data_IF_531851366510
#
_entry.id   IF_531851366510
#
_cell.length_a   1.000
_cell.length_b   1.000
_cell.length_c   1.000
_cell.angle_alpha   90.00
_cell.angle_beta   90.00
_cell.angle_gamma   90.00
#
_symmetry.space_group_name_H-M   'P 1'
#
loop_
_entity.id
_entity.type
_entity.pdbx_description
1 polymer ?
#
# COMPACT_ATOMS: atom_id res chain seq x y z
N UNK A 1 8.78 11.53 6.33
CA UNK A 1 9.40 10.94 4.96
C UNK A 1 9.89 9.28 5.45
N UNK A 2 10.47 8.87 6.43
CA UNK A 2 10.68 7.62 6.81
C UNK A 2 9.67 7.17 7.10
N UNK A 3 8.19 7.42 7.75
CA UNK A 3 7.31 6.35 7.56
C UNK A 3 6.38 6.23 6.50
N UNK A 4 6.34 7.01 5.57
CA UNK A 4 5.66 6.60 4.34
C UNK A 4 6.27 5.82 3.23
N UNK A 5 7.88 5.47 3.35
CA UNK A 5 8.62 5.09 2.67
C UNK A 5 8.78 3.58 2.72
N UNK A 6 8.57 2.74 1.57
CA UNK A 6 7.79 1.39 0.79
C UNK A 6 9.46 0.56 1.47
N UNK A 7 9.57 -0.64 1.83
CA UNK A 7 10.95 -1.22 1.65
C UNK A 7 10.51 -2.94 1.53
N UNK A 8 10.89 -3.58 0.70
CA UNK A 8 10.49 -4.88 0.26
C UNK A 8 11.34 -5.62 0.91
N UNK A 9 12.60 -5.12 1.76
CA UNK A 9 14.05 -5.68 2.42
C UNK A 9 13.64 -6.74 3.81
N UNK A 10 12.30 -5.67 4.20
CA UNK A 10 12.02 -6.09 5.34
C UNK A 10 10.29 -6.59 5.57
N UNK A 11 10.51 -7.13 4.53
CA UNK A 11 9.26 -8.09 4.24
C UNK A 11 9.45 -9.66 5.08
N UNK A 12 8.05 -10.06 5.50
CA UNK A 12 7.92 -11.73 5.83
C UNK A 12 8.80 -12.45 4.31
N UNK A 13 8.08 -12.23 3.18
CA UNK A 13 8.44 -12.61 1.82
C UNK A 13 10.15 -12.99 1.76
N UNK A 14 10.67 -11.06 2.09
CA UNK A 14 11.95 -11.17 2.02
C UNK A 14 12.70 -11.74 2.91
N UNK A 15 12.69 -11.97 4.39
CA UNK A 15 13.14 -12.76 5.08
C UNK A 15 13.15 -14.53 4.80
N UNK A 16 12.17 -15.13 4.49
CA UNK A 16 11.85 -16.17 3.72
C UNK A 16 13.31 -16.19 2.79
N UNK A 17 13.14 -15.47 1.48
CA UNK A 17 14.12 -15.52 0.54
C UNK A 17 15.20 -15.62 1.57
N UNK A 18 15.83 -14.62 1.91
CA UNK A 18 17.09 -14.78 2.50
C UNK A 18 17.42 -15.97 3.43
N UNK A 19 16.46 -16.45 3.95
CA UNK A 19 16.80 -18.08 5.12
C UNK A 19 16.90 -18.94 4.12
N UNK A 20 16.21 -18.99 3.12
CA UNK A 20 15.99 -19.78 1.86
C UNK A 20 17.79 -20.00 1.05
N UNK A 21 18.48 -18.91 1.20
CA UNK A 21 19.58 -18.33 0.64
C UNK A 21 21.02 -18.90 1.25
N UNK A 22 20.47 -19.17 3.24
CA UNK A 22 21.38 -19.63 3.98
C UNK A 22 22.01 -20.52 3.19
N UNK A 23 23.12 -21.01 3.89
CA UNK A 23 23.40 -22.60 3.90
C UNK A 23 22.89 -23.09 4.81
N UNK A 24 23.33 -24.41 4.83
CA UNK A 24 23.06 -25.36 6.27
C UNK A 24 23.56 -24.27 7.48
N UNK A 25 22.93 -24.22 8.56
CA UNK A 25 23.74 -23.37 9.42
C UNK A 25 23.95 -22.15 9.49
N UNK A 26 24.11 -21.40 8.08
CA UNK A 26 23.84 -19.98 7.96
C UNK A 26 23.48 -19.54 9.15
N UNK A 27 23.44 -17.63 9.12
CA UNK A 27 22.92 -17.10 10.33
C UNK A 27 22.59 -15.50 9.10
N UNK A 28 21.25 -15.62 9.34
CA UNK A 28 20.90 -13.93 8.67
C UNK A 28 20.78 -13.22 9.96
N UNK A 29 21.42 -11.87 9.67
CA UNK A 29 21.35 -10.75 10.82
C UNK A 29 20.85 -9.60 10.69
N UNK A 30 19.98 -9.19 11.39
CA UNK A 30 19.09 -8.30 11.00
C UNK A 30 19.33 -6.94 12.27
N UNK A 31 19.59 -6.16 12.01
CA UNK A 31 19.90 -5.09 13.04
C UNK A 31 19.10 -3.98 13.19
N UNK A 32 18.30 -3.57 14.25
CA UNK A 32 17.72 -2.27 14.14
C UNK A 32 17.75 -1.45 15.48
N UNK A 33 17.37 -0.22 14.82
CA UNK A 33 17.23 0.85 15.89
C UNK A 33 16.43 0.57 17.32
N UNK A 34 16.91 0.84 18.98
CA UNK A 34 15.99 0.52 19.72
C UNK A 34 15.22 1.73 20.11
N UNK A 35 13.75 1.43 19.95
CA UNK A 35 12.58 2.52 20.83
C UNK A 35 12.37 2.10 22.14
N UNK A 36 12.26 2.62 22.87
CA UNK A 36 11.32 2.92 24.21
C UNK A 36 10.02 3.41 23.99
N UNK A 37 9.11 2.78 24.25
CA UNK A 37 8.47 1.73 24.11
C UNK A 37 9.13 0.62 22.68
N UNK A 38 9.46 -0.70 23.00
CA UNK A 38 9.34 -1.50 21.86
C UNK A 38 8.28 -1.06 20.53
N UNK A 39 9.24 -1.35 19.13
CA UNK A 39 8.60 -0.58 17.78
C UNK A 39 9.46 -1.47 16.73
N UNK A 40 10.44 -0.76 16.04
CA UNK A 40 11.39 -1.43 15.14
C UNK A 40 11.88 -2.68 15.49
N UNK A 41 12.85 -2.90 16.34
CA UNK A 41 13.02 -4.23 16.63
C UNK A 41 12.01 -5.13 16.74
N UNK A 42 10.85 -4.78 17.56
CA UNK A 42 9.77 -5.84 17.22
C UNK A 42 8.91 -6.23 16.52
N UNK A 43 8.94 -5.08 15.58
CA UNK A 43 8.16 -5.24 14.26
C UNK A 43 9.23 -6.48 13.32
N UNK A 44 10.76 -6.22 13.62
CA UNK A 44 11.70 -7.17 12.68
C UNK A 44 11.40 -8.16 13.57
N UNK A 45 11.60 -8.43 14.58
CA UNK A 45 11.35 -9.84 15.32
C UNK A 45 10.11 -10.64 15.18
N UNK A 46 8.67 -9.85 15.03
CA UNK A 46 7.68 -10.59 14.34
C UNK A 46 7.45 -10.89 13.22
N UNK A 47 8.06 -9.83 12.27
CA UNK A 47 8.32 -10.47 10.71
C UNK A 47 9.34 -11.72 10.47
N UNK A 48 10.15 -11.90 11.11
CA UNK A 48 11.28 -12.94 11.25
C UNK A 48 10.67 -14.31 11.98
N UNK A 49 9.90 -13.95 12.97
CA UNK A 49 8.79 -15.43 13.39
C UNK A 49 8.05 -15.32 12.56
N UNK A 50 7.41 -14.34 12.04
CA UNK A 50 6.36 -15.17 10.89
C UNK A 50 6.30 -15.74 9.40
N UNK A 51 7.65 -15.87 9.25
CA UNK A 51 8.46 -15.76 8.13
C UNK A 51 8.96 -17.20 8.28
N UNK A 52 9.78 -18.02 9.94
CA UNK A 52 9.98 -19.15 9.72
C UNK A 52 8.01 -20.26 10.05
N UNK A 53 7.18 -19.49 10.88
CA UNK A 53 5.95 -19.69 10.82
C UNK A 53 5.30 -20.32 9.72
N UNK A 54 5.50 -20.03 8.67
CA UNK A 54 5.07 -20.06 7.62
C UNK A 54 6.05 -20.98 6.58
N UNK A 55 7.27 -20.75 6.48
CA UNK A 55 8.23 -22.06 6.12
C UNK A 55 7.75 -23.20 6.89
N UNK A 56 6.65 -23.40 7.95
CA UNK A 56 6.40 -24.79 8.63
C UNK A 56 7.39 -24.59 9.87
N UNK A 57 8.24 -24.31 10.06
CA UNK A 57 9.22 -24.44 11.43
C UNK A 57 8.61 -24.87 12.46
N UNK A 58 8.21 -25.86 12.54
CA UNK A 58 7.65 -26.46 13.89
C UNK A 58 7.59 -25.60 15.58
N UNK A 59 9.16 -25.32 15.80
CA UNK A 59 9.84 -24.39 16.69
C UNK A 59 11.07 -23.30 16.47
N UNK A 60 9.88 -22.08 15.80
CA UNK A 60 10.82 -20.87 16.01
C UNK A 60 11.49 -20.30 16.65
N UNK A 61 11.34 -20.22 18.20
CA UNK A 61 12.65 -20.21 19.15
C UNK A 61 13.10 -20.84 19.11
N UNK A 62 14.14 -21.95 18.58
CA UNK A 62 14.91 -22.85 18.88
C UNK A 62 15.92 -22.37 17.65
N UNK A 63 15.54 -21.24 16.55
CA UNK A 63 15.94 -20.63 15.41
C UNK A 63 16.36 -18.86 15.77
N UNK A 64 16.26 -18.61 16.48
CA UNK A 64 16.04 -17.36 16.80
C UNK A 64 16.74 -16.77 17.74
N UNK A 65 17.72 -15.87 17.86
CA UNK A 65 18.41 -14.90 19.23
C UNK A 65 18.48 -13.75 18.63
N UNK A 66 17.78 -12.98 19.50
CA UNK A 66 18.31 -11.79 19.64
C UNK A 66 19.17 -10.96 21.45
N UNK A 67 20.04 -9.78 20.91
CA UNK A 67 20.66 -8.79 21.69
C UNK A 67 20.70 -7.66 21.36
N UNK A 68 21.29 -6.36 22.55
CA UNK A 68 21.18 -5.44 22.44
C UNK A 68 22.30 -4.58 23.22
N UNK A 69 22.09 -3.63 21.77
CA UNK A 69 23.33 -2.70 22.26
C UNK A 69 23.01 -1.45 23.38
N UNK A 70 23.20 -0.42 23.19
CA UNK A 70 23.13 0.83 23.95
C UNK A 70 21.75 1.61 22.74
N UNK A 71 21.67 1.09 21.57
CA UNK A 71 20.70 2.00 20.65
C UNK A 71 20.38 0.72 19.95
N UNK A 72 20.96 -0.45 19.23
CA UNK A 72 20.58 -0.99 18.37
C UNK A 72 20.23 -2.72 19.03
N UNK A 73 19.29 -3.24 18.69
CA UNK A 73 18.69 -4.46 18.62
C UNK A 73 19.39 -5.41 17.79
N UNK A 74 20.23 -6.22 17.64
CA UNK A 74 20.82 -7.34 16.85
C UNK A 74 19.97 -8.85 16.73
N UNK A 75 19.43 -9.31 16.03
CA UNK A 75 18.29 -10.30 15.56
C UNK A 75 19.17 -11.19 14.45
N UNK A 76 19.23 -12.61 15.17
CA UNK A 76 19.97 -13.56 14.13
C UNK A 76 18.68 -14.78 14.21
N UNK A 77 18.64 -15.23 12.80
CA UNK A 77 18.36 -16.22 12.40
C UNK A 77 19.39 -17.27 11.92
N UNK A 78 18.50 -18.57 12.59
CA UNK A 78 19.99 -19.67 11.83
C UNK A 78 19.05 -20.52 11.15
N UNK A 79 19.51 -20.84 9.88
CA UNK A 79 19.04 -22.37 9.23
C UNK A 79 19.05 -23.34 10.02
N UNK A 80 18.51 -23.52 10.97
CA UNK A 80 18.17 -24.91 11.69
C UNK A 80 18.48 -24.59 13.48
N UNK A 81 18.62 -25.35 14.48
CA UNK A 81 18.67 -25.02 15.39
C UNK A 81 19.80 -24.84 16.32
N UNK A 82 19.98 -23.75 17.18
CA UNK A 82 21.22 -23.55 17.49
C UNK A 82 22.06 -24.42 18.68
N UNK A 83 23.01 -24.48 18.28
CA UNK A 83 23.24 -25.82 18.87
C UNK A 83 23.99 -25.06 20.76
N UNK A 84 24.23 -25.59 21.49
CA UNK A 84 24.80 -25.23 23.49
C UNK A 84 25.97 -24.64 22.98
N UNK A 85 27.05 -24.40 22.04
CA UNK A 85 28.13 -23.57 22.19
C UNK A 85 27.82 -22.52 21.27
N UNK A 86 27.28 -22.72 20.27
CA UNK A 86 27.09 -21.55 19.37
C UNK A 86 25.99 -20.48 20.78
N UNK A 87 25.22 -20.78 21.28
CA UNK A 87 24.37 -20.38 22.25
C UNK A 87 25.55 -20.02 23.68
N UNK A 88 26.26 -20.49 23.93
CA UNK A 88 27.24 -20.02 24.76
C UNK A 88 28.13 -19.01 24.17
N UNK A 89 29.01 -19.06 23.22
CA UNK A 89 29.15 -18.01 21.89
C UNK A 89 28.75 -16.30 22.27
N UNK A 90 27.36 -16.53 21.70
CA UNK A 90 26.65 -15.90 21.68
C UNK A 90 26.77 -14.72 23.17
N UNK A 91 26.66 -15.65 24.38
CA UNK A 91 26.53 -15.47 25.72
C UNK A 91 28.10 -14.47 26.15
N UNK A 92 28.82 -15.32 25.96
CA UNK A 92 30.26 -14.38 25.70
C UNK A 92 30.73 -13.63 25.11
N UNK A 93 29.92 -13.59 23.64
CA UNK A 93 30.15 -12.09 23.09
C UNK A 93 29.36 -10.74 23.73
N UNK A 94 28.11 -11.19 24.45
CA UNK A 94 27.27 -10.17 25.11
C UNK A 94 27.84 -9.58 26.28
N UNK A 95 28.40 -10.55 27.39
CA UNK A 95 29.40 -10.40 28.32
C UNK A 95 30.12 -9.55 27.81
N UNK A 96 31.30 -9.95 27.10
CA UNK A 96 32.57 -9.37 27.20
C UNK A 96 31.91 -7.38 26.50
N UNK A 97 31.22 -7.25 25.78
CA UNK A 97 30.89 -6.04 25.52
C UNK A 97 30.00 -5.74 25.98
N UNK A 98 29.24 -5.93 27.64
CA UNK A 98 28.48 -5.40 28.06
C UNK A 98 26.83 -5.35 27.43
N UNK A 99 26.38 -5.84 26.30
CA UNK A 99 25.86 -6.12 25.66
C UNK A 99 24.41 -6.97 26.78
N UNK A 100 23.24 -7.01 26.67
CA UNK A 100 21.95 -7.27 26.80
C UNK A 100 21.44 -8.55 25.96
N UNK A 101 21.13 -9.60 26.36
CA UNK A 101 20.32 -10.85 25.96
C UNK A 101 18.52 -10.35 25.84
N UNK A 102 17.75 -10.80 24.94
CA UNK A 102 16.89 -10.08 24.82
C UNK A 102 16.25 -11.41 24.37
N UNK A 103 16.52 -12.16 24.07
CA UNK A 103 15.83 -13.94 23.51
C UNK A 103 17.15 -14.74 23.27
N UNK A 104 17.14 -16.06 23.94
CA UNK A 104 17.81 -16.98 23.29
C UNK A 104 17.19 -18.31 23.73
N UNK A 105 17.39 -19.05 22.83
CA UNK A 105 16.93 -20.51 23.14
C UNK A 105 17.24 -20.86 24.59
N UNK A 106 16.24 -20.96 25.46
CA UNK A 106 16.80 -21.12 26.91
C UNK A 106 16.97 -19.40 27.98
N UNK A 107 17.02 -18.59 27.15
CA UNK A 107 17.32 -17.55 28.19
C UNK A 107 16.77 -17.43 29.33
N UNK A 108 17.03 -17.11 30.40
CA UNK A 108 16.14 -16.51 31.76
C UNK A 108 16.30 -15.21 31.93
N UNK A 109 15.19 -14.82 32.66
CA UNK A 109 14.48 -13.41 32.67
C UNK A 109 15.79 -12.84 33.73
N UNK A 110 16.67 -12.87 34.37
CA UNK A 110 17.54 -12.27 34.75
C UNK A 110 19.03 -12.60 34.46
N UNK A 111 19.37 -13.47 33.38
CA UNK A 111 20.39 -13.05 32.56
C UNK A 111 19.80 -11.89 31.16
N UNK A 112 18.56 -11.62 30.85
CA UNK A 112 18.11 -10.21 30.31
C UNK A 112 18.63 -8.67 31.10
N UNK A 113 18.46 -7.75 30.86
CA UNK A 113 18.51 -6.35 31.07
C UNK A 113 19.77 -6.09 32.42
N UNK A 114 20.93 -6.65 32.73
CA UNK A 114 22.16 -7.04 33.38
C UNK A 114 23.08 -5.52 33.41
N UNK A 115 23.17 -5.52 31.96
CA UNK A 115 24.08 -4.52 31.76
C UNK A 115 23.90 -2.96 31.35
N UNK A 116 22.75 -2.97 30.78
CA UNK A 116 21.57 -1.51 30.08
C UNK A 116 20.46 -1.03 30.59
N UNK A 117 20.45 -1.81 31.97
CA UNK A 117 19.59 -1.46 33.11
C UNK A 117 18.59 -0.31 32.50
N UNK A 118 17.31 -0.81 31.78
CA UNK A 118 16.31 -0.47 32.09
C UNK A 118 15.13 -0.32 33.24
N UNK A 119 14.44 0.58 33.39
CA UNK A 119 13.33 0.36 34.98
C UNK A 119 12.66 -1.29 34.59
N UNK A 120 11.97 -1.66 33.60
CA UNK A 120 11.58 -2.57 32.95
C UNK A 120 12.15 -3.26 32.08
N UNK A 121 11.69 -4.70 32.02
CA UNK A 121 12.46 -5.56 30.61
C UNK A 121 11.68 -5.55 29.78
N UNK A 122 11.22 -4.34 28.69
CA UNK A 122 10.31 -4.15 27.92
C UNK A 122 10.67 -5.04 26.75
N UNK A 123 12.10 -5.17 26.71
CA UNK A 123 12.20 -5.97 25.37
C UNK A 123 12.15 -7.38 25.45
N UNK A 124 12.49 -7.97 26.82
CA UNK A 124 12.64 -9.63 26.67
C UNK A 124 10.91 -10.31 26.50
N UNK A 125 10.03 -8.99 27.73
CA UNK A 125 8.78 -9.46 27.69
C UNK A 125 7.94 -9.36 26.06
N UNK A 126 8.34 -8.15 25.23
CA UNK A 126 7.81 -8.22 23.58
C UNK A 126 8.25 -9.66 22.87
N UNK A 127 10.14 -9.90 22.80
CA UNK A 127 9.72 -10.70 22.05
C UNK A 127 9.62 -12.11 22.69
N UNK A 128 9.46 -12.22 23.60
CA UNK A 128 8.96 -13.38 24.53
C UNK A 128 7.63 -13.90 24.38
N UNK A 129 6.59 -12.31 24.59
CA UNK A 129 5.41 -12.87 24.38
C UNK A 129 5.23 -12.84 22.90
N UNK A 130 5.90 -11.95 21.72
CA UNK A 130 5.79 -12.39 20.29
C UNK A 130 6.09 -13.38 19.37
N UNK A 131 7.49 -14.35 20.35
CA UNK A 131 7.35 -16.20 20.16
C UNK A 131 6.34 -16.75 20.36
N UNK A 132 5.66 -16.73 21.66
CA UNK A 132 4.25 -17.53 21.80
C UNK A 132 3.00 -17.15 21.27
N UNK A 133 2.97 -18.15 20.47
CA UNK A 133 1.17 -17.55 19.70
C UNK A 133 0.57 -17.16 20.65
N UNK A 134 0.10 -18.08 22.05
CA UNK A 134 -1.15 -17.67 22.71
C UNK A 134 -0.64 -16.19 23.25
N UNK A 135 0.00 -15.95 23.80
CA UNK A 135 0.68 -14.48 24.34
C UNK A 135 0.88 -13.00 23.17
N UNK A 136 1.06 -13.54 21.73
CA UNK A 136 1.52 -12.84 20.76
C UNK A 136 0.12 -11.85 20.43
N UNK A 137 -0.87 -12.10 20.17
CA UNK A 137 -2.09 -11.17 20.11
C UNK A 137 -2.44 -10.97 20.67
N UNK A 138 -2.62 -11.14 22.47
CA UNK A 138 -2.71 -9.96 23.45
C UNK A 138 -1.71 -8.65 23.83
N UNK A 139 -0.37 -9.02 23.49
CA UNK A 139 0.51 -7.98 23.46
C UNK A 139 0.52 -7.06 21.90
N UNK A 140 1.02 -7.63 21.05
CA UNK A 140 0.36 -7.00 19.60
C UNK A 140 -1.07 -6.18 19.74
N UNK A 141 -2.04 -6.42 20.55
CA UNK A 141 -3.39 -5.26 20.85
C UNK A 141 -2.73 -4.38 21.89
N UNK A 142 -2.07 -4.48 23.04
CA UNK A 142 -1.26 -3.78 23.98
C UNK A 142 -0.66 -2.78 23.51
N UNK A 143 0.25 -3.08 22.88
CA UNK A 143 1.04 -2.32 22.69
C UNK A 143 1.54 -1.07 21.69
N UNK A 144 2.30 -0.03 22.68
CA UNK A 144 2.04 1.65 22.08
C UNK A 144 2.02 1.55 20.29
N UNK A 145 3.18 0.80 19.55
CA UNK A 145 3.52 1.25 18.03
C UNK A 145 2.95 -0.16 17.67
N UNK A 146 2.77 -0.18 16.26
CA UNK A 146 2.16 -1.49 15.11
C UNK A 146 3.15 -2.36 15.24
N UNK A 147 3.56 -3.31 15.84
CA UNK A 147 4.81 -4.17 15.58
C UNK A 147 4.25 -5.39 14.90
N UNK A 148 3.33 -5.11 13.75
CA UNK A 148 2.83 -6.50 12.92
C UNK A 148 3.70 -6.67 11.91
N UNK A 149 4.14 -7.94 11.63
CA UNK A 149 4.91 -8.67 10.44
C UNK A 149 4.18 -7.61 9.30
N UNK A 150 5.77 -7.15 8.39
CA UNK A 150 5.22 -6.02 6.98
C UNK A 150 5.27 -7.60 5.96
N UNK A 151 4.99 -6.94 4.73
CA UNK A 151 4.40 -7.48 4.00
C UNK A 151 4.75 -6.88 2.67
N UNK A 152 5.11 -7.44 1.38
CA UNK A 152 5.17 -7.34 0.30
C UNK A 152 3.79 -6.31 -0.23
N UNK A 153 2.30 -6.80 0.00
CA UNK A 153 1.50 -6.08 0.14
C UNK A 153 1.49 -5.05 0.73
N UNK A 154 1.98 -4.74 1.65
CA UNK A 154 2.27 -3.61 2.95
C UNK A 154 3.00 -3.66 3.56
N UNK A 155 4.05 -3.01 2.21
CA UNK A 155 5.49 -2.75 2.48
C UNK A 155 6.05 -1.70 3.24
N UNK A 156 5.12 -1.29 4.05
CA UNK A 156 5.63 -0.02 4.91
C UNK A 156 5.97 -0.66 6.20
N UNK A 157 7.22 -0.47 6.70
CA UNK A 157 7.86 -1.62 7.55
C UNK A 157 7.84 -0.49 9.06
N UNK A 158 8.29 1.02 8.47
CA UNK A 158 8.62 2.21 9.37
C UNK A 158 7.17 2.82 9.48
N UNK A 159 6.28 1.90 9.19
CA UNK A 159 4.19 2.92 9.37
C UNK A 159 4.17 1.87 10.94
N UNK A 160 4.84 2.61 12.40
CA UNK A 160 4.36 2.12 13.72
C UNK A 160 3.12 2.63 14.40
N UNK A 161 2.40 3.51 13.47
CA UNK A 161 1.61 4.24 13.62
C UNK A 161 0.45 3.67 14.63
N UNK A 162 -0.10 3.82 16.15
CA UNK A 162 -1.60 3.95 16.79
C UNK A 162 -2.58 5.02 16.81
N UNK A 163 -3.74 4.87 16.86
CA UNK A 163 -4.64 5.94 17.08
C UNK A 163 -4.54 6.58 18.57
N UNK A 164 -4.33 5.22 19.68
CA UNK A 164 -3.73 5.22 20.92
C UNK A 164 -2.98 6.54 21.19
N UNK A 165 -1.91 6.34 20.37
CA UNK A 165 -0.79 7.42 20.42
C UNK A 165 -1.31 9.32 20.15
N UNK A 166 -2.52 9.69 19.48
CA UNK A 166 -2.68 10.50 19.01
C UNK A 166 -2.56 11.66 19.76
N UNK A 167 -3.29 11.62 20.84
CA UNK A 167 -3.33 12.73 22.50
C UNK A 167 -2.03 13.04 22.80
N UNK A 168 -0.90 11.68 22.98
CA UNK A 168 0.45 12.24 23.24
C UNK A 168 1.35 12.78 21.93
N UNK A 169 1.21 12.30 20.84
CA UNK A 169 1.61 13.05 19.38
C UNK A 169 1.41 14.58 19.22
N UNK A 170 0.17 14.85 19.78
CA UNK A 170 -0.49 16.14 19.97
C UNK A 170 -0.14 16.90 20.49
N UNK A 171 0.36 16.44 21.85
CA UNK A 171 0.66 16.85 23.24
C UNK A 171 2.57 17.44 23.04
N UNK A 172 3.19 16.48 22.29
CA UNK A 172 4.22 17.08 21.78
C UNK A 172 4.94 17.60 20.66
N UNK A 173 3.53 17.83 19.90
CA UNK A 173 4.12 18.75 18.48
C UNK A 173 4.93 20.05 18.66
N UNK A 174 5.82 20.18 18.03
CA UNK A 174 6.35 21.86 18.15
C UNK A 174 7.71 21.09 19.52
N UNK A 175 7.61 20.89 20.10
CA UNK A 175 7.91 20.60 21.44
C UNK A 175 9.49 19.43 21.18
N UNK A 176 9.16 18.67 20.45
CA UNK A 176 9.86 17.48 20.39
C UNK A 176 10.42 16.57 19.10
N UNK A 177 11.61 16.90 18.26
CA UNK A 177 11.61 15.41 16.88
C UNK A 177 11.13 14.71 17.57
N UNK A 178 9.90 14.24 17.23
CA UNK A 178 9.68 12.75 17.30
C UNK A 178 9.47 11.80 15.81
N UNK A 179 11.36 11.46 15.36
CA UNK A 179 11.39 10.93 14.08
C UNK A 179 10.66 9.66 13.79
N UNK A 180 10.61 8.74 14.89
CA UNK A 180 9.70 7.23 14.81
C UNK A 180 8.38 7.41 15.64
N UNK A 181 7.75 8.50 15.43
CA UNK A 181 6.44 8.37 16.71
C UNK A 181 5.07 8.19 15.79
N UNK A 182 4.91 7.54 14.54
CA UNK A 182 4.21 8.09 13.21
C UNK A 182 3.15 8.70 12.89
N UNK A 183 3.95 10.39 13.78
CA UNK A 183 3.76 11.59 13.34
C UNK A 183 3.20 12.29 11.93
N UNK A 184 4.43 11.43 11.23
CA UNK A 184 4.32 11.30 9.95
C UNK A 184 3.19 11.00 8.98
N UNK A 185 2.24 10.58 9.81
CA UNK A 185 0.78 9.84 9.08
C UNK A 185 -0.16 11.17 9.52
N UNK A 186 -0.07 11.83 10.44
CA UNK A 186 -1.07 12.80 10.85
C UNK A 186 -1.11 13.59 10.02
N UNK A 187 0.32 14.45 9.61
CA UNK A 187 0.31 15.26 8.27
C UNK A 187 -0.33 14.71 7.51
N UNK A 188 -0.31 13.41 6.65
CA UNK A 188 -1.15 12.78 5.41
C UNK A 188 -2.80 13.00 5.77
N UNK A 189 -3.27 12.51 6.96
CA UNK A 189 -4.14 12.61 7.59
C UNK A 189 -5.03 13.84 7.86
N UNK A 190 -4.13 15.00 7.97
CA UNK A 190 -4.56 16.52 7.93
C UNK A 190 -4.88 16.68 6.34
N UNK A 191 -3.38 16.49 5.55
CA UNK A 191 -3.76 16.99 4.55
C UNK A 191 -4.82 16.12 3.30
N UNK A 192 -5.10 15.54 3.93
CA UNK A 192 -6.07 14.87 3.36
C UNK A 192 -7.95 15.53 2.61
N UNK A 193 -8.36 15.74 4.26
CA UNK A 193 -9.78 16.89 4.33
C UNK A 193 -9.11 18.36 3.86
N UNK A 194 -8.02 19.18 4.06
CA UNK A 194 -7.45 20.20 3.17
C UNK A 194 -7.48 20.02 1.46
N UNK A 195 -6.96 18.90 1.29
CA UNK A 195 -6.89 18.69 -0.44
C UNK A 195 -8.52 18.58 -0.55
N UNK A 196 -9.32 17.72 0.05
CA UNK A 196 -10.65 17.39 -0.32
C UNK A 196 -11.94 18.79 -0.42
N UNK A 197 -11.18 19.45 0.76
CA UNK A 197 -11.54 20.98 1.04
C UNK A 197 -11.70 22.03 -0.06
N UNK A 198 -10.26 21.44 -0.26
CA UNK A 198 -9.54 22.78 -1.36
C UNK A 198 -10.05 22.39 -2.72
N UNK A 199 -10.16 20.96 -3.33
CA UNK A 199 -10.79 20.37 -4.58
C UNK A 199 -12.33 20.21 -4.58
N UNK A 200 -12.91 20.12 -3.10
CA UNK A 200 -14.54 20.64 -3.67
C UNK A 200 -14.78 22.10 -3.63
N UNK A 201 -13.67 23.37 -3.20
CA UNK A 201 -13.81 24.98 -3.14
C UNK A 201 -13.47 25.09 -4.43
N UNK A 202 -12.49 24.90 -5.19
CA UNK A 202 -12.33 24.69 -6.59
C UNK A 202 -13.31 24.27 -7.45
N UNK A 203 -14.17 23.33 -6.88
CA UNK A 203 -15.01 22.65 -8.27
C UNK A 203 -16.53 23.32 -7.90
N UNK A 204 -16.86 23.34 -6.23
CA UNK A 204 -18.43 23.73 -6.33
C UNK A 204 -18.57 25.07 -6.29
N UNK A 205 -17.34 26.16 -5.99
CA UNK A 205 -17.86 27.70 -5.63
C UNK A 205 -17.84 28.18 -6.99
N UNK A 206 -17.22 27.48 -8.20
CA UNK A 206 -17.59 28.49 -9.72
C UNK A 206 -18.78 27.79 -10.19
N UNK A 207 -19.13 26.19 -9.74
CA UNK A 207 -20.29 25.96 -9.83
C UNK A 207 -21.57 26.22 -9.29
N UNK A 208 -21.28 26.43 -7.90
CA UNK A 208 -22.45 27.53 -7.63
C UNK A 208 -22.81 29.23 -8.28
N UNK A 209 -21.75 29.58 -8.28
CA UNK A 209 -22.02 30.86 -9.11
C UNK A 209 -22.00 30.64 -10.71
N UNK A 210 -22.06 29.74 -11.09
CA UNK A 210 -22.47 29.88 -12.70
C UNK A 210 -23.74 30.00 -13.11
N UNK A 211 -24.58 30.27 -14.07
CA UNK A 211 -25.98 30.19 -14.56
C UNK A 211 -26.58 29.21 -14.57
N UNK A 212 -27.94 28.46 -13.86
CA UNK A 212 -28.05 27.28 -13.72
C UNK A 212 -27.84 26.35 -15.45
N UNK A 213 -28.40 27.05 -16.82
CA UNK A 213 -28.06 26.50 -17.91
C UNK A 213 -26.72 26.40 -18.27
N UNK A 214 -26.00 26.85 -17.38
CA UNK A 214 -24.32 26.10 -18.10
C UNK A 214 -23.79 25.10 -16.35
N UNK A 215 -24.44 24.88 -15.69
CA UNK A 215 -24.28 23.57 -15.21
C UNK A 215 -24.65 22.63 -14.97
N UNK A 216 -23.36 21.84 -15.16
CA UNK A 216 -23.05 20.45 -15.42
C UNK A 216 -23.97 19.48 -14.04
N UNK A 217 -24.41 18.04 -14.38
CA UNK A 217 -25.27 17.76 -13.34
C UNK A 217 -24.26 17.45 -12.40
N UNK A 218 -24.46 17.65 -11.07
CA UNK A 218 -23.53 17.08 -9.66
C UNK A 218 -23.11 15.73 -10.29
N UNK A 219 -23.96 14.44 -10.66
CA UNK A 219 -23.47 13.07 -10.94
C UNK A 219 -22.55 12.94 -12.12
N UNK A 220 -22.61 14.15 -13.06
CA UNK A 220 -21.24 14.07 -13.92
C UNK A 220 -20.22 14.63 -13.51
N UNK A 221 -19.76 15.53 -12.80
CA UNK A 221 -19.12 15.78 -11.66
C UNK A 221 -18.64 14.78 -11.19
N UNK A 222 -19.29 13.95 -10.55
CA UNK A 222 -19.16 12.65 -9.30
C UNK A 222 -18.15 11.44 -10.60
N UNK A 223 -18.95 11.46 -11.43
CA UNK A 223 -18.58 10.58 -12.38
C UNK A 223 -16.86 10.83 -12.75
N UNK A 224 -16.33 11.99 -13.40
CA UNK A 224 -15.03 12.68 -13.54
C UNK A 224 -14.30 12.29 -12.70
N UNK A 225 -15.15 12.60 -11.08
CA UNK A 225 -14.59 12.49 -10.14
C UNK A 225 -13.65 11.32 -9.42
N UNK A 226 -14.49 10.22 -10.01
CA UNK A 226 -14.53 9.04 -9.78
C UNK A 226 -13.84 8.09 -10.28
N UNK A 227 -13.32 8.86 -11.73
CA UNK A 227 -13.08 8.37 -12.93
C UNK A 227 -11.37 9.00 -12.56
N UNK A 228 -10.98 10.03 -12.52
CA UNK A 228 -9.61 10.64 -11.78
C UNK A 228 -8.94 9.45 -10.58
N UNK A 229 -9.60 9.33 -9.64
CA UNK A 229 -9.62 8.79 -8.52
C UNK A 229 -9.27 7.18 -8.53
N UNK A 230 -10.06 6.25 -9.38
CA UNK A 230 -9.83 5.42 -9.93
C UNK A 230 -7.82 5.08 -10.86
N UNK A 231 -7.74 6.13 -11.65
CA UNK A 231 -7.06 5.90 -12.50
C UNK A 231 -5.58 6.83 -11.76
N UNK A 232 -5.47 7.42 -10.72
CA UNK A 232 -4.37 7.63 -9.69
C UNK A 232 -4.42 6.74 -8.63
N UNK A 233 -5.18 6.01 -8.04
CA UNK A 233 -5.49 5.09 -7.24
C UNK A 233 -4.16 3.71 -7.93
N UNK A 234 -5.11 3.03 -9.49
CA UNK A 234 -4.56 2.29 -10.11
C UNK A 234 -3.00 2.46 -10.39
N UNK A 235 -3.08 3.62 -10.63
CA UNK A 235 -0.95 4.07 -11.13
C UNK A 235 -0.29 3.71 -9.96
N UNK A 236 -0.42 4.81 -8.84
CA UNK A 236 0.04 4.31 -7.87
C UNK A 236 0.53 3.09 -7.17
N UNK A 237 -0.99 1.78 -7.01
CA UNK A 237 -0.57 0.77 -6.53
C UNK A 237 0.31 -0.31 -7.63
N UNK A 238 0.29 0.21 -8.80
CA UNK A 238 1.27 -0.45 -9.92
C UNK A 238 2.75 0.23 -10.03
N UNK A 239 2.64 1.60 -9.49
CA UNK A 239 4.12 1.51 -9.52
C UNK A 239 4.61 1.04 -8.44
N UNK A 240 4.15 1.26 -7.15
CA UNK A 240 4.53 0.74 -6.08
C UNK A 240 4.81 -0.70 -6.23
N UNK A 241 3.54 -2.11 -6.56
CA UNK A 241 3.65 -2.92 -6.89
C UNK A 241 5.21 -3.35 -7.71
N UNK A 242 5.43 -2.55 -8.77
CA UNK A 242 6.25 -2.81 -9.84
C UNK A 242 7.92 -2.38 -9.25
N UNK A 243 8.02 -1.83 -7.95
CA UNK A 243 9.28 -1.02 -7.31
C UNK A 243 9.72 -2.99 -6.77
N UNK A 244 9.36 -3.70 -6.71
CA UNK A 244 9.45 -4.75 -6.16
C UNK A 244 10.08 -6.27 -7.66
N UNK A 245 9.48 -5.95 -8.31
CA UNK A 245 9.47 -6.37 -9.49
C UNK A 245 10.87 -5.48 -10.70
N UNK A 246 10.38 -4.71 -10.40
CA UNK A 246 11.55 -3.60 -11.17
C UNK A 246 12.94 -3.52 -10.67
N UNK A 247 12.82 -3.61 -9.32
CA UNK A 247 14.36 -3.54 -8.56
C UNK A 247 13.99 -2.04 -7.83
N UNK A 248 13.63 -1.01 -8.37
CA UNK A 248 14.08 -0.01 -8.04
C UNK A 248 13.08 1.06 -8.69
N UNK A 249 12.38 2.43 -7.73
CA UNK A 249 11.54 3.14 -7.90
C UNK A 249 11.52 3.80 -9.33
N UNK A 250 12.84 4.39 -9.48
CA UNK A 250 12.66 4.90 -11.24
C UNK A 250 12.69 4.07 -11.83
N UNK A 251 12.86 2.69 -11.89
CA UNK A 251 12.55 1.75 -13.21
C UNK A 251 11.16 1.83 -13.20
N UNK A 252 10.48 1.21 -12.14
CA UNK A 252 8.97 0.94 -11.93
C UNK A 252 8.17 2.40 -12.45
N UNK A 253 8.51 3.23 -11.77
CA UNK A 253 8.18 4.84 -12.44
C UNK A 253 7.75 4.90 -14.12
N UNK A 254 9.23 4.64 -14.56
CA UNK A 254 9.18 5.05 -15.99
C UNK A 254 8.68 4.26 -16.43
N UNK A 255 8.94 2.78 -16.49
CA UNK A 255 8.07 1.62 -16.90
C UNK A 255 6.46 2.02 -17.25
N UNK A 256 6.34 2.11 -16.17
CA UNK A 256 4.26 1.95 -15.52
C UNK A 256 3.97 3.44 -16.27
N UNK A 257 4.41 4.36 -15.73
CA UNK A 257 3.61 5.81 -17.05
C UNK A 257 3.79 5.59 -18.34
N UNK A 258 5.10 5.48 -18.54
CA UNK A 258 5.35 5.08 -20.13
C UNK A 258 4.26 4.26 -20.97
N UNK A 259 4.22 2.71 -20.38
CA UNK A 259 3.21 1.67 -20.89
C UNK A 259 2.36 2.54 -20.62
N UNK A 260 1.46 3.04 -19.29
CA UNK A 260 0.61 2.70 -18.49
C UNK A 260 -0.13 4.39 -19.92
N UNK A 261 0.67 5.25 -19.84
CA UNK A 261 -0.22 6.32 -20.70
C UNK A 261 -0.26 5.74 -22.00
N UNK A 262 0.98 5.24 -23.04
CA UNK A 262 0.90 4.83 -24.55
C UNK A 262 -0.28 4.01 -24.71
N UNK A 263 -0.98 2.54 -23.90
CA UNK A 263 -2.12 1.78 -23.50
C UNK A 263 -3.25 2.90 -23.25
N UNK A 264 -2.97 3.87 -22.45
CA UNK A 264 -4.52 4.72 -22.53
C UNK A 264 -4.62 5.36 -23.53
N UNK A 265 -3.81 6.34 -23.68
CA UNK A 265 -3.90 6.39 -25.37
C UNK A 265 -4.33 5.92 -26.38
N UNK A 266 -3.45 4.99 -26.42
CA UNK A 266 -4.68 3.97 -27.95
C UNK A 266 -6.12 3.57 -27.14
N UNK A 267 -5.94 3.36 -26.26
CA UNK A 267 -7.67 3.26 -25.37
C UNK A 267 -8.80 4.17 -25.75
N UNK A 268 -8.01 5.46 -25.60
CA UNK A 268 -8.74 7.04 -26.31
C UNK A 268 -8.75 6.32 -27.55
N UNK A 269 -8.21 6.14 -28.04
CA UNK A 269 -8.32 6.26 -29.56
C UNK A 269 -9.63 5.29 -29.99
N UNK A 270 -9.07 4.40 -29.91
CA UNK A 270 -9.99 3.19 -29.95
C UNK A 270 -11.77 3.21 -29.69
N UNK A 271 -12.02 4.45 -28.77
CA UNK A 271 -13.21 4.49 -28.50
C UNK A 271 -14.29 5.34 -29.59
N UNK A 272 -13.24 5.69 -30.98
CA UNK A 272 -14.33 6.34 -31.72
C UNK A 272 -14.69 5.16 -32.64
N UNK A 273 -14.46 3.83 -32.81
CA UNK A 273 -14.29 2.84 -33.52
C UNK A 273 -15.89 1.77 -32.22
N UNK A 274 -16.01 1.92 -31.12
CA UNK A 274 -16.48 1.21 -30.65
C UNK A 274 -17.93 1.88 -30.20
N UNK A 275 -19.12 1.43 -30.77
CA UNK A 275 -20.62 2.19 -30.70
C UNK A 275 -21.07 1.46 -29.59
N UNK A 276 -21.59 -0.51 -29.98
CA UNK A 276 -22.23 -1.19 -29.35
C UNK A 276 -21.79 -1.35 -27.88
N UNK A 277 -20.39 -0.95 -27.23
CA UNK A 277 -19.94 -2.02 -26.14
C UNK A 277 -19.58 -0.58 -25.38
N UNK A 278 -19.87 0.31 -25.26
CA UNK A 278 -19.51 1.22 -24.59
C UNK A 278 -20.11 1.09 -22.79
N UNK A 279 -20.98 0.58 -22.64
CA UNK A 279 -22.21 0.67 -21.27
C UNK A 279 -20.76 -0.39 -20.56
N UNK A 280 -20.27 -1.18 -21.33
CA UNK A 280 -19.79 -3.00 -20.63
C UNK A 280 -17.98 -2.54 -20.57
N UNK A 281 -17.25 -1.35 -20.97
CA UNK A 281 -16.28 -1.23 -20.82
C UNK A 281 -16.13 -0.48 -18.95
N UNK A 282 -16.81 0.21 -18.48
CA UNK A 282 -16.48 0.44 -17.16
C UNK A 282 -16.49 -0.60 -16.14
N UNK A 283 -17.68 -1.93 -16.43
CA UNK A 283 -17.64 -2.66 -15.33
C UNK A 283 -16.46 -3.97 -15.60
N UNK A 284 -16.30 -3.58 -17.54
CA UNK A 284 -14.59 -4.71 -17.47
C UNK A 284 -13.36 -4.15 -16.75
N UNK A 285 -13.40 -2.82 -16.94
CA UNK A 285 -12.13 -2.00 -16.37
C UNK A 285 -12.11 -2.60 -14.73
N UNK A 286 -13.58 -1.96 -13.83
CA UNK A 286 -13.32 -2.54 -13.04
C UNK A 286 -13.05 -3.90 -12.70
N UNK A 287 -13.71 -4.89 -12.89
CA UNK A 287 -13.22 -6.26 -13.37
C UNK A 287 -11.87 -6.56 -13.48
N UNK A 288 -11.55 -6.21 -14.34
CA UNK A 288 -9.83 -6.26 -14.44
C UNK A 288 -9.22 -5.51 -13.07
N UNK A 289 -9.17 -4.65 -13.07
CA UNK A 289 -8.54 -3.65 -12.10
C UNK A 289 -8.73 -4.80 -10.69
N UNK A 290 -9.90 -4.82 -10.21
CA UNK A 290 -10.11 -5.66 -9.22
C UNK A 290 -8.88 -7.59 -9.88
N UNK A 291 -9.37 -7.67 -10.46
CA UNK A 291 -8.32 -9.01 -10.75
C UNK A 291 -6.94 -8.58 -10.67
N UNK A 292 -6.76 -7.82 -10.77
CA UNK A 292 -5.25 -7.38 -10.62
C UNK A 292 -4.75 -7.54 -9.24
N UNK A 293 -5.26 -7.11 -8.62
CA UNK A 293 -5.80 -6.62 -6.82
C UNK A 293 -5.30 -8.18 -6.39
N UNK A 294 -5.49 -9.57 -6.78
CA UNK A 294 -5.04 -11.23 -6.16
C UNK A 294 -4.45 -10.91 -7.73
N UNK A 295 -4.67 -11.42 -8.46
CA UNK A 295 -3.08 -11.52 -9.80
C UNK A 295 -1.88 -11.37 -9.78
N UNK A 296 -1.31 -10.05 -9.11
CA UNK A 296 -0.27 -9.23 -9.42
C UNK A 296 0.78 -9.58 -8.06
N UNK A 297 0.63 -9.94 -7.35
CA UNK A 297 1.44 -10.88 -6.25
C UNK A 297 2.43 -12.21 -6.34
N UNK A 298 1.19 -12.82 -7.40
CA UNK A 298 1.61 -14.01 -8.05
C UNK A 298 2.74 -14.09 -9.22
N UNK A 299 1.89 -12.94 -10.07
CA UNK A 299 2.83 -12.50 -11.27
C UNK A 299 4.11 -12.08 -11.06
N UNK A 300 4.02 -11.06 -9.89
CA UNK A 300 5.99 -10.53 -9.08
C UNK A 300 6.47 -11.88 -8.78
N UNK A 301 6.01 -12.42 -7.81
CA UNK A 301 6.89 -13.19 -7.69
C UNK A 301 7.17 -14.27 -8.48
N UNK A 302 6.57 -14.76 -9.16
CA UNK A 302 7.23 -15.79 -10.41
C UNK A 302 7.80 -15.16 -11.35
N UNK A 303 7.97 -13.39 -11.43
CA UNK A 303 8.93 -13.12 -12.47
C UNK A 303 10.11 -12.48 -11.48
N UNK A 304 10.62 -12.70 -10.52
CA UNK A 304 11.37 -11.74 -9.53
C UNK A 304 12.58 -13.02 -9.65
N UNK A 305 12.92 -14.26 -10.61
CA UNK A 305 14.28 -14.55 -11.08
C UNK A 305 14.57 -14.18 -12.49
N UNK A 306 13.81 -13.66 -12.90
CA UNK A 306 13.70 -13.53 -14.42
C UNK A 306 15.05 -12.29 -14.87
N UNK A 307 15.48 -11.93 -15.63
CA UNK A 307 16.77 -10.89 -16.34
C UNK A 307 15.79 -9.72 -16.06
N UNK A 308 16.26 -8.33 -16.35
CA UNK A 308 15.66 -7.03 -15.97
C UNK A 308 14.55 -6.98 -17.02
N UNK A 309 15.04 -7.59 -18.52
CA UNK A 309 14.23 -6.95 -19.74
C UNK A 309 13.19 -7.89 -19.90
N UNK A 310 13.39 -8.67 -19.31
CA UNK A 310 12.07 -9.75 -19.41
C UNK A 310 11.13 -9.73 -18.18
N UNK A 311 11.62 -8.68 -17.29
CA UNK A 311 10.79 -8.21 -16.06
C UNK A 311 9.79 -7.01 -16.41
N UNK A 312 10.20 -6.36 -17.02
CA UNK A 312 9.97 -4.76 -17.92
C UNK A 312 8.94 -5.75 -18.91
N UNK A 313 8.89 -6.42 -19.63
CA UNK A 313 8.37 -7.16 -20.39
C UNK A 313 7.06 -7.29 -19.70
N UNK A 314 7.05 -8.30 -18.79
CA UNK A 314 5.81 -8.94 -17.82
C UNK A 314 5.59 -7.62 -17.07
N UNK A 315 6.16 -6.57 -17.15
CA UNK A 315 5.89 -5.19 -16.19
C UNK A 315 4.26 -4.83 -17.25
N UNK A 316 4.87 -4.40 -18.54
CA UNK A 316 4.45 -3.67 -19.78
C UNK A 316 2.90 -5.14 -20.13
N UNK A 317 3.59 -6.37 -19.91
CA UNK A 317 1.88 -6.81 -20.58
C UNK A 317 1.02 -7.06 -19.46
N UNK A 318 1.33 -6.95 -18.48
CA UNK A 318 0.37 -6.99 -17.03
C UNK A 318 -0.17 -5.19 -17.14
N UNK A 319 0.59 -3.91 -17.37
CA UNK A 319 -0.04 -2.83 -17.27
C UNK A 319 -1.04 -2.65 -18.81
N UNK A 320 -0.81 -3.48 -19.84
CA UNK A 320 -1.24 -3.11 -20.97
C UNK A 320 -2.65 -2.95 -21.83
N UNK A 321 -3.40 -4.08 -20.68
CA UNK A 321 -4.73 -4.51 -20.92
C UNK A 321 -5.73 -4.05 -20.30
N UNK A 322 -5.56 -3.22 -18.31
CA UNK A 322 -5.94 -1.94 -18.17
C UNK A 322 -5.65 -0.73 -18.25
N UNK A 323 -4.52 -0.56 -18.94
CA UNK A 323 -3.76 0.88 -19.35
C UNK A 323 -4.85 1.14 -20.73
N UNK A 324 -5.07 0.24 -21.33
CA UNK A 324 -5.94 -0.21 -22.67
C UNK A 324 -7.47 0.69 -22.69
N UNK A 325 -8.52 -0.11 -21.51
CA UNK A 325 -9.20 0.55 -20.65
C UNK A 325 -10.04 1.65 -19.85
N UNK A 326 -8.53 2.40 -19.40
CA UNK A 326 -8.37 3.04 -18.41
C UNK A 326 -8.41 4.09 -19.39
N UNK A 327 -7.90 4.06 -20.26
CA UNK A 327 -8.43 5.51 -21.48
C UNK A 327 -9.41 5.65 -22.25
N UNK A 328 -10.14 4.48 -22.03
CA UNK A 328 -11.56 4.43 -22.46
C UNK A 328 -12.89 5.34 -21.82
N UNK A 329 -12.90 4.91 -20.49
CA UNK A 329 -14.10 5.59 -19.78
C UNK A 329 -14.36 7.38 -20.00
N UNK A 330 -12.81 7.98 -19.96
CA UNK A 330 -12.76 9.36 -19.63
C UNK A 330 -13.24 10.43 -21.34
N UNK A 331 -12.60 9.42 -22.20
CA UNK A 331 -13.20 9.71 -23.50
C UNK A 331 -13.54 9.90 -23.81
N UNK A 332 -15.14 8.55 -23.57
CA UNK A 332 -16.33 8.11 -23.96
C UNK A 332 -17.07 9.00 -23.68
N UNK A 333 -17.09 9.48 -22.01
CA UNK A 333 -17.72 10.30 -20.87
C UNK A 333 -17.83 11.48 -21.73
N UNK A 334 -16.66 12.01 -21.95
CA UNK A 334 -16.59 13.67 -22.48
C UNK A 334 -16.84 13.87 -23.69
N UNK A 335 -17.03 12.68 -24.86
CA UNK A 335 -17.52 13.02 -25.60
C UNK A 335 -19.05 12.90 -26.10
N UNK A 336 -19.90 12.04 -25.16
CA UNK A 336 -20.77 11.70 -24.88
C UNK A 336 -21.58 13.47 -24.20
N UNK A 337 -20.93 13.81 -23.40
CA UNK A 337 -20.95 15.26 -22.42
C UNK A 337 -20.98 16.08 -23.16
N UNK A 338 -19.95 16.15 -23.90
CA UNK A 338 -19.56 17.70 -25.07
C UNK A 338 -20.48 17.88 -26.59
N UNK A 339 -21.39 16.72 -26.42
CA UNK A 339 -22.68 16.88 -27.53
C UNK A 339 -23.35 17.57 -27.07
N UNK A 340 -23.31 17.45 -26.21
CA UNK A 340 -24.98 18.60 -25.22
C UNK A 340 -24.37 19.58 -24.94
N UNK A 341 -23.52 20.21 -24.43
CA UNK A 341 -22.77 21.00 -23.84
C UNK A 341 -21.42 20.81 -23.92
N UNK A 342 -20.50 21.94 -25.02
CA UNK A 342 -18.99 22.33 -25.05
C UNK A 342 -18.46 22.86 -23.28
N UNK A 343 -19.37 23.57 -22.54
CA UNK A 343 -18.93 23.69 -21.91
C UNK A 343 -18.52 23.09 -20.40
N UNK A 344 -19.04 22.09 -20.77
CA UNK A 344 -18.79 20.69 -19.62
C UNK A 344 -17.67 20.10 -19.66
N UNK A 345 -16.76 20.38 -20.56
CA UNK A 345 -15.47 19.34 -21.22
C UNK A 345 -14.37 20.40 -19.81
N UNK A 346 -14.41 21.99 -19.61
CA UNK A 346 -13.62 22.48 -18.66
C UNK A 346 -13.76 21.94 -17.02
N UNK A 347 -15.28 21.50 -16.74
CA UNK A 347 -15.69 21.12 -15.56
C UNK A 347 -15.23 19.63 -15.53
N UNK A 348 -15.49 18.60 -16.20
CA UNK A 348 -14.61 17.22 -16.22
C UNK A 348 -13.50 17.17 -16.10
N UNK A 349 -12.29 17.92 -16.65
CA UNK A 349 -11.25 18.06 -16.53
C UNK A 349 -10.75 18.45 -14.68
N UNK A 350 -11.45 19.42 -14.69
CA UNK A 350 -11.55 20.26 -12.65
C UNK A 350 -12.18 18.94 -11.84
N UNK A 351 -13.04 18.57 -12.32
CA UNK A 351 -13.89 17.25 -11.43
C UNK A 351 -12.52 16.05 -11.30
N UNK A 352 -12.00 15.86 -12.28
CA UNK A 352 -10.85 14.60 -12.68
C UNK A 352 -9.53 15.21 -11.98
N UNK A 353 -9.56 16.43 -12.25
CA UNK A 353 -7.91 16.85 -11.43
C UNK A 353 -7.60 17.13 -10.29
N UNK A 354 -8.74 17.52 -9.77
CA UNK A 354 -8.97 17.69 -8.77
C UNK A 354 -9.29 16.33 -7.74
N UNK A 355 -10.30 15.55 -7.98
CA UNK A 355 -10.21 13.96 -7.57
C UNK A 355 -9.04 13.35 -7.56
N UNK A 356 -7.82 13.64 -8.52
CA UNK A 356 -6.39 12.94 -8.53
C UNK A 356 -5.65 13.28 -7.65
N UNK A 357 -5.63 14.59 -7.22
CA UNK A 357 -5.30 15.10 -6.04
C UNK A 357 -5.65 14.56 -4.59
N UNK A 358 -6.66 14.13 -4.38
CA UNK A 358 -7.47 13.62 -3.46
C UNK A 358 -6.91 12.44 -3.28
N UNK A 359 -7.33 11.26 -4.41
CA UNK A 359 -7.26 10.13 -4.71
C UNK A 359 -5.47 9.83 -4.15
N UNK A 360 -4.71 10.58 -4.95
CA UNK A 360 -2.78 10.85 -4.42
C UNK A 360 -2.80 10.10 -2.36
N UNK A 361 -3.69 10.99 -2.16
CA UNK A 361 -3.48 11.30 -0.82
C UNK A 361 -4.24 10.15 0.03
N UNK A 362 -5.42 9.85 -0.69
CA UNK A 362 -6.67 8.60 -0.39
C UNK A 362 -5.57 7.28 0.01
N UNK A 363 -5.45 7.31 -1.45
CA UNK A 363 -4.79 5.77 -1.93
C UNK A 363 -2.93 5.67 -1.01
N UNK A 364 -2.39 6.64 -0.85
CA UNK A 364 -1.66 6.51 0.73
C UNK A 364 -2.21 5.67 1.79
N UNK A 365 -3.32 6.59 2.33
CA UNK A 365 -4.08 5.85 3.49
C UNK A 365 -4.34 5.12 3.16
N UNK A 366 -4.75 4.24 2.17
CA UNK A 366 -5.47 2.99 2.19
C UNK A 366 -4.03 1.84 2.05
N UNK A 367 -2.93 2.34 1.13
CA UNK A 367 -2.12 1.42 0.77
C UNK A 367 -1.40 1.09 2.48
N UNK A 368 -1.55 2.16 3.45
CA UNK A 368 -0.43 2.16 4.73
C UNK A 368 -1.27 1.44 5.71
N UNK A 369 -3.32 1.33 5.02
CA UNK A 369 -4.01 0.94 6.20
C UNK A 369 -4.54 -0.89 5.94
N UNK A 370 -4.63 -1.03 4.06
CA UNK A 370 -5.13 -2.21 4.05
C UNK A 370 -4.33 -2.48 2.52
N UNK A 371 -2.83 -2.09 2.83
CA UNK A 371 -2.18 -2.74 1.74
C UNK A 371 -2.07 -2.08 -0.10
N UNK A 372 -1.26 -2.55 -0.74
CA UNK A 372 -1.37 -2.06 -2.33
C UNK A 372 -3.43 -2.84 -2.85
N UNK A 373 -3.14 -4.20 -2.65
CA UNK A 373 -4.19 -4.68 -3.08
C UNK A 373 -5.84 -3.85 -2.91
N UNK A 374 -5.97 -3.30 -1.43
CA UNK A 374 -7.27 -2.44 -0.65
C UNK A 374 -6.94 -1.11 -1.90
N UNK A 375 -5.85 -0.35 -2.46
CA UNK A 375 -5.89 0.68 -3.13
C UNK A 375 -6.88 0.04 -4.65
N UNK A 376 -5.87 -0.76 -4.43
CA UNK A 376 -6.51 -1.47 -6.75
C UNK A 376 -7.97 -1.99 -6.30
N UNK A 377 -8.45 -2.08 -5.00
CA UNK A 377 -9.99 -2.70 -4.95
C UNK A 377 -10.98 -1.44 -4.68
N UNK A 378 -10.15 -0.54 -4.30
CA UNK A 378 -10.92 0.86 -3.91
C UNK A 378 -10.69 1.73 -5.39
N UNK A 379 -10.17 1.35 -6.17
CA UNK A 379 -10.15 2.02 -7.80
C UNK A 379 -10.84 1.63 -8.34
N UNK A 380 -11.49 -0.11 -8.45
CA UNK A 380 -12.24 -0.93 -9.08
C UNK A 380 -13.41 -0.30 -8.68
N UNK A 381 -13.59 0.22 -6.84
CA UNK A 381 -15.06 0.76 -6.66
C UNK A 381 -15.24 1.83 -7.22
N UNK A 382 -14.57 3.12 -7.33
CA UNK A 382 -14.56 3.90 -8.06
C UNK A 382 -14.90 4.13 -9.50
N UNK A 383 -14.28 2.65 -10.37
CA UNK A 383 -15.03 2.90 -11.93
C UNK A 383 -16.37 2.15 -11.94
N UNK A 384 -17.05 1.29 -10.88
CA UNK A 384 -17.49 1.14 -10.85
C UNK A 384 -18.83 1.88 -10.58
N UNK A 385 -18.58 2.75 -9.81
CA UNK A 385 -19.31 4.16 -9.28
C UNK A 385 -19.59 4.94 -10.11
N UNK A 386 -18.46 5.20 -11.12
CA UNK A 386 -18.57 6.16 -12.21
C UNK A 386 -19.76 5.49 -13.04
N UNK A 387 -19.52 4.09 -13.48
CA UNK A 387 -20.09 3.45 -14.24
C UNK A 387 -22.22 3.80 -13.92
N UNK A 388 -21.96 4.06 -12.53
CA UNK A 388 -23.60 3.89 -11.94
C UNK A 388 -23.54 5.64 -12.14
N UNK A 389 -23.04 6.70 -11.99
CA UNK A 389 -23.24 7.99 -12.23
C UNK A 389 -23.46 8.18 -13.66
N UNK A 390 -22.63 7.62 -14.56
CA UNK A 390 -22.69 8.00 -15.70
C UNK A 390 -23.69 7.22 -16.43
N UNK A 391 -24.45 6.20 -16.19
CA UNK A 391 -25.76 5.19 -16.88
C UNK A 391 -26.33 5.84 -16.92
N UNK A 392 -27.41 6.60 -15.53
CA UNK A 392 -28.01 7.32 -15.63
C UNK A 392 -28.03 8.62 -16.17
N UNK A 393 -26.95 9.17 -16.31
CA UNK A 393 -26.58 10.69 -16.66
C UNK A 393 -26.44 10.91 -18.45
N UNK A 394 -25.72 9.82 -19.04
CA UNK A 394 -25.06 9.97 -20.36
C UNK A 394 -26.35 9.15 -21.53
N UNK A 395 -26.88 8.70 -21.23
CA UNK A 395 -27.92 7.80 -22.31
C UNK A 395 -28.34 8.59 -23.00
N UNK A 396 -28.12 8.32 -24.29
CA UNK A 396 -28.74 8.44 -25.69
C UNK A 396 -29.64 8.90 -25.70
N UNK A 397 -30.66 9.76 -26.20
CA UNK A 397 -31.87 9.73 -26.33
C UNK A 397 -31.64 9.84 -27.85
N UNK A 398 -32.38 8.38 -27.99
CA UNK A 398 -32.29 7.83 -29.52
C UNK A 398 -32.91 6.50 -29.59
N UNK A 399 -33.11 5.31 -28.29
CA UNK A 399 -33.65 4.30 -28.28
C UNK A 399 -35.54 4.13 -28.07
N UNK A 400 -35.88 5.32 -27.92
CA UNK A 400 -37.43 5.03 -28.28
C UNK A 400 -38.09 6.21 -29.27
N UNK A 401 -37.86 5.95 -30.59
CA UNK A 401 -38.84 6.20 -31.62
C UNK A 401 -39.59 5.19 -31.66
N UNK A 402 -41.13 4.61 -31.08
CA UNK A 402 -41.72 3.79 -31.35
C UNK A 402 -42.55 4.02 -32.63
N UNK A 403 -43.35 3.19 -33.55
CA UNK A 403 -43.19 3.99 -34.71
C UNK A 403 -44.89 4.39 -34.79
N UNK A 404 -45.10 5.79 -35.12
CA UNK A 404 -45.68 6.51 -35.72
C UNK A 404 -46.08 6.07 -36.68
N UNK A 405 -47.37 5.11 -37.15
CA UNK A 405 -48.27 4.38 -38.19
C UNK A 405 -49.39 5.47 -37.98
N UNK A 406 -49.71 5.82 -39.03
CA UNK A 406 -50.23 6.65 -39.70
C UNK A 406 -52.12 6.17 -39.64
N UNK A 407 -52.55 6.82 -39.13
CA UNK A 407 -54.41 6.39 -39.60
C UNK A 407 -55.18 7.91 -39.48
N UNK A 408 -55.34 8.64 -40.57
CA UNK A 408 -56.66 9.51 -40.43
C UNK A 408 -56.89 9.35 -41.75
N UNK A 409 -58.45 8.88 -42.28
CA UNK A 409 -58.65 8.65 -43.82
C UNK A 409 -59.07 10.50 -44.15
#
# INVERSE_FOLDING_TARGET
>A
AYSLGETYRLTVEAVRDYYQALAPGGVLVLTRWLQLPPSEEARAWATAVAALEEMGVAQPAAQVAALRSLNTATILIRRGAWTADELAAIRRFAEARRFDLIALPGLEAEEANRFQVLPGNEYYHAFAAILDPARRAAWMHAARFDARPARDDRPFFFHFFRWQQVPSTLAMWGRTWQPFGGGGYLVVLALLPAAALAAAALVLLPWAAAPGARRPPLRLLAGFALLGFGFIGTEIALVQRFILLLGTPTHALVVVLVVLLATSGAGSVLTGRLTARQAAVMPALALVVASLAAALPWLVESALALPLILRIAVAALAIAPPGLLMGMPFALALRAAAARDAGVVAWAWAANGAASVVGALGATIVALSWGLSGVLLLSALAYGGAALAFGTSLAVPGSRAGPAFMARP
#
